data_IF_562422090492
#
_entry.id   IF_562422090492
#
_cell.length_a   1.000
_cell.length_b   1.000
_cell.length_c   1.000
_cell.angle_alpha   90.00
_cell.angle_beta   90.00
_cell.angle_gamma   90.00
#
_symmetry.space_group_name_H-M   'P 1'
#
loop_
_entity.id
_entity.type
_entity.pdbx_description
1 polymer ?
#
# COMPACT_ATOMS: atom_id res chain seq x y z
N UNK A 1 17.34 40.09 -28.40
CA UNK A 1 17.21 40.57 -27.05
C UNK A 1 15.92 39.77 -27.28
N UNK A 2 15.84 38.36 -27.38
CA UNK A 2 14.39 37.44 -27.52
C UNK A 2 13.61 37.89 -26.15
N UNK A 3 12.32 38.67 -26.09
CA UNK A 3 11.35 38.62 -25.01
C UNK A 3 10.94 37.30 -24.83
N UNK A 4 11.10 36.10 -24.01
CA UNK A 4 10.48 34.90 -24.40
C UNK A 4 8.94 35.17 -23.57
N UNK A 5 7.76 35.23 -24.38
CA UNK A 5 6.83 35.02 -23.29
C UNK A 5 5.91 34.47 -22.24
N UNK A 6 5.72 34.87 -21.45
CA UNK A 6 5.29 34.32 -20.20
C UNK A 6 4.47 32.93 -20.11
N UNK A 7 3.80 33.26 -21.11
CA UNK A 7 2.59 31.92 -21.51
C UNK A 7 3.35 30.79 -22.12
N UNK A 8 4.18 30.97 -22.95
CA UNK A 8 5.11 29.76 -23.50
C UNK A 8 5.90 28.75 -22.38
N UNK A 9 6.53 29.48 -21.54
CA UNK A 9 7.05 29.32 -20.29
C UNK A 9 6.73 28.32 -19.32
N UNK A 10 5.25 28.73 -19.18
CA UNK A 10 4.28 27.90 -18.42
C UNK A 10 3.67 26.84 -19.17
N UNK A 11 3.84 27.11 -20.05
CA UNK A 11 2.53 26.03 -21.17
C UNK A 11 4.02 24.78 -21.59
N UNK A 12 5.08 25.24 -21.78
CA UNK A 12 6.39 24.00 -21.20
C UNK A 12 6.64 23.24 -20.48
N UNK A 13 6.33 23.94 -19.15
CA UNK A 13 7.07 23.30 -18.18
C UNK A 13 5.62 22.43 -17.61
N UNK A 14 4.61 22.51 -17.87
CA UNK A 14 3.13 21.73 -17.92
C UNK A 14 3.21 20.77 -18.67
N UNK A 15 3.38 20.51 -19.90
CA UNK A 15 3.97 19.16 -20.63
C UNK A 15 5.12 18.72 -20.28
N UNK A 16 6.04 19.27 -19.82
CA UNK A 16 7.36 18.33 -19.20
C UNK A 16 6.83 17.44 -18.16
N UNK A 17 5.81 18.40 -17.10
CA UNK A 17 5.28 17.67 -15.97
C UNK A 17 4.56 16.25 -16.34
N UNK A 18 3.50 16.31 -17.45
CA UNK A 18 2.81 15.10 -17.98
C UNK A 18 3.62 14.25 -18.73
N UNK A 19 4.71 15.06 -18.95
CA UNK A 19 5.36 13.81 -20.10
C UNK A 19 6.36 12.78 -18.95
N UNK A 20 6.50 13.49 -17.80
CA UNK A 20 7.16 12.69 -16.16
C UNK A 20 6.49 11.73 -15.61
N UNK A 21 5.06 12.32 -15.81
CA UNK A 21 4.18 11.07 -15.40
C UNK A 21 3.81 9.57 -15.85
N UNK A 22 3.66 9.93 -17.10
CA UNK A 22 3.30 9.27 -18.19
C UNK A 22 4.59 7.72 -18.53
N UNK A 23 5.59 8.82 -18.28
CA UNK A 23 6.43 7.88 -19.05
C UNK A 23 6.84 6.40 -17.99
N UNK A 24 6.42 7.34 -16.26
CA UNK A 24 7.37 6.29 -14.95
C UNK A 24 6.58 4.67 -15.00
N UNK A 25 4.75 4.89 -15.44
CA UNK A 25 4.16 3.82 -15.34
C UNK A 25 4.67 2.31 -16.15
N UNK A 26 4.95 2.89 -17.49
CA UNK A 26 5.51 1.77 -18.68
C UNK A 26 6.94 1.26 -17.59
N UNK A 27 7.98 2.34 -17.71
CA UNK A 27 9.17 1.97 -17.37
C UNK A 27 8.81 1.19 -15.83
N UNK A 28 8.21 1.14 -14.84
CA UNK A 28 7.85 0.61 -13.67
C UNK A 28 6.99 -0.24 -14.08
N UNK A 29 6.10 -0.64 -15.11
CA UNK A 29 5.78 -2.58 -14.93
C UNK A 29 6.55 -2.79 -15.94
N UNK A 30 7.42 -2.38 -17.11
CA UNK A 30 8.45 -3.20 -17.73
C UNK A 30 9.75 -3.89 -16.47
N UNK A 31 10.01 -3.17 -15.75
CA UNK A 31 11.19 -3.39 -15.05
C UNK A 31 10.28 -4.64 -13.64
N UNK A 32 9.02 -4.25 -13.23
CA UNK A 32 8.84 -4.93 -12.51
C UNK A 32 8.45 -6.70 -13.17
N UNK A 33 8.37 -6.96 -14.38
CA UNK A 33 8.00 -7.78 -15.52
C UNK A 33 9.48 -8.43 -15.00
N UNK A 34 9.94 -7.96 -15.70
CA UNK A 34 11.65 -8.06 -15.89
C UNK A 34 12.40 -8.70 -14.74
N UNK A 35 12.01 -8.26 -13.71
CA UNK A 35 12.92 -8.48 -12.15
C UNK A 35 11.85 -9.80 -11.71
N UNK A 36 10.59 -9.94 -11.68
CA UNK A 36 10.08 -11.43 -11.78
C UNK A 36 10.31 -12.21 -12.56
N UNK A 37 10.59 -12.16 -13.83
CA UNK A 37 11.15 -13.31 -14.60
C UNK A 37 12.55 -13.67 -14.32
N UNK A 38 13.28 -12.52 -14.00
CA UNK A 38 14.85 -12.87 -13.46
C UNK A 38 15.33 -13.17 -11.66
N UNK A 39 14.06 -13.51 -11.23
CA UNK A 39 13.63 -13.66 -9.91
C UNK A 39 14.89 -13.19 -9.15
N UNK A 40 15.22 -11.50 -9.95
CA UNK A 40 15.74 -10.50 -8.94
C UNK A 40 14.62 -10.01 -8.11
N UNK A 41 14.41 -10.13 -6.70
CA UNK A 41 13.67 -10.17 -5.62
C UNK A 41 14.55 -8.56 -5.43
N UNK A 42 15.60 -7.98 -5.32
CA UNK A 42 15.98 -6.83 -5.05
C UNK A 42 15.74 -5.79 -5.70
N UNK A 43 15.76 -6.05 -7.41
CA UNK A 43 15.20 -5.28 -8.68
C UNK A 43 13.70 -5.06 -8.22
N UNK A 44 13.00 -6.26 -8.15
CA UNK A 44 11.33 -6.49 -8.05
C UNK A 44 11.01 -5.19 -7.00
N UNK A 45 11.44 -4.80 -5.46
CA UNK A 45 11.42 -4.68 -5.12
C UNK A 45 11.28 -3.04 -4.99
N UNK A 46 12.60 -2.72 -5.43
CA UNK A 46 13.26 -1.38 -5.89
C UNK A 46 12.17 -0.99 -6.88
N UNK A 47 11.71 -1.39 -7.92
CA UNK A 47 10.49 -1.35 -8.80
C UNK A 47 9.38 -0.87 -8.08
N UNK A 48 8.88 -1.93 -7.39
CA UNK A 48 7.71 -2.01 -6.46
C UNK A 48 6.94 -0.44 -5.88
N UNK A 49 6.12 -0.49 -6.61
CA UNK A 49 4.89 1.35 -6.46
C UNK A 49 5.43 1.44 -4.94
N UNK A 50 5.41 2.77 -4.72
CA UNK A 50 5.91 3.40 -3.24
C UNK A 50 4.68 4.43 -3.04
N UNK A 51 3.49 3.87 -3.89
CA UNK A 51 2.10 5.00 -3.92
C UNK A 51 1.18 4.61 -4.22
N UNK A 52 -0.05 4.35 -3.12
CA UNK A 52 -0.98 3.20 -3.56
C UNK A 52 -1.92 3.91 -5.01
N UNK A 53 -1.93 5.03 -4.93
CA UNK A 53 -2.53 5.29 -6.53
C UNK A 53 -1.44 4.74 -7.68
N UNK A 54 -0.11 4.65 -7.76
CA UNK A 54 0.52 3.76 -8.85
C UNK A 54 0.31 2.53 -8.79
N UNK A 55 0.55 1.46 -7.49
CA UNK A 55 -0.28 0.13 -6.83
C UNK A 55 -1.33 0.11 -7.96
N UNK A 56 -2.50 0.57 -7.46
CA UNK A 56 -3.72 0.61 -8.36
C UNK A 56 -3.68 1.05 -9.40
N UNK A 57 -2.57 1.63 -10.18
CA UNK A 57 -2.47 1.69 -11.81
C UNK A 57 -1.62 0.70 -12.23
N UNK A 58 -0.83 -0.05 -11.74
CA UNK A 58 -0.22 -1.22 -12.10
C UNK A 58 -0.86 -2.79 -12.10
N UNK A 59 -1.64 -2.97 -10.66
CA UNK A 59 -2.39 -4.18 -10.36
C UNK A 59 -3.96 -4.13 -10.67
N UNK A 60 -4.46 -2.86 -10.39
CA UNK A 60 -5.69 -2.77 -10.19
C UNK A 60 -6.92 -2.68 -11.65
N UNK A 61 -7.85 -2.55 -10.71
CA UNK A 61 -9.31 -2.76 -11.85
C UNK A 61 -10.07 -1.36 -12.38
N UNK A 62 -10.40 -1.05 -13.03
CA UNK A 62 -10.85 0.31 -13.60
C UNK A 62 -12.79 -0.14 -13.98
N UNK A 63 -13.60 0.34 -12.73
CA UNK A 63 -14.57 -0.19 -13.03
C UNK A 63 -15.40 0.52 -13.81
N UNK A 64 -15.05 1.76 -14.03
CA UNK A 64 -15.89 2.83 -15.00
C UNK A 64 -15.73 2.33 -16.27
N UNK A 65 -14.51 2.13 -16.50
CA UNK A 65 -14.05 1.82 -18.20
C UNK A 65 -14.05 -0.15 -18.50
N UNK A 66 -14.09 -0.79 -17.42
CA UNK A 66 -14.59 -2.18 -17.24
C UNK A 66 -12.82 -2.53 -17.85
N UNK A 67 -11.57 -2.09 -17.72
CA UNK A 67 -10.28 -2.39 -17.87
C UNK A 67 -9.19 -2.67 -17.15
N UNK A 68 -9.00 -4.13 -16.86
CA UNK A 68 -7.80 -3.92 -16.40
C UNK A 68 -6.22 -3.39 -16.53
N UNK A 69 -5.95 -2.67 -15.34
CA UNK A 69 -4.41 -2.78 -15.35
C UNK A 69 -3.33 -3.71 -16.13
N UNK A 70 -2.46 -2.84 -16.34
CA UNK A 70 -0.88 -3.76 -17.05
C UNK A 70 -0.89 -5.28 -16.56
N UNK A 71 -0.47 -5.37 -15.37
CA UNK A 71 -0.58 -6.64 -14.11
C UNK A 71 -1.62 -6.88 -13.60
N UNK A 72 -2.63 -6.78 -13.76
CA UNK A 72 -3.84 -7.38 -13.28
C UNK A 72 -3.64 -8.76 -13.53
N UNK A 73 -3.76 -9.36 -14.68
CA UNK A 73 -3.59 -10.99 -14.15
C UNK A 73 -2.81 -12.05 -13.75
N UNK A 74 -1.67 -10.59 -13.55
CA UNK A 74 -0.51 -11.66 -12.86
C UNK A 74 -0.17 -11.10 -11.05
N UNK A 75 -1.41 -9.88 -10.99
CA UNK A 75 -0.78 -9.85 -9.26
C UNK A 75 -0.51 -11.02 -8.56
N UNK A 76 -1.44 -11.83 -7.99
CA UNK A 76 -1.07 -12.88 -6.97
C UNK A 76 -0.12 -13.60 -7.27
N UNK A 77 0.51 -13.48 -8.61
CA UNK A 77 2.07 -14.29 -8.56
C UNK A 77 3.22 -13.13 -8.25
N UNK A 78 3.32 -12.35 -8.61
CA UNK A 78 4.23 -10.64 -7.96
C UNK A 78 3.96 -10.67 -6.77
N UNK A 79 2.52 -10.79 -6.13
CA UNK A 79 2.15 -9.96 -4.68
C UNK A 79 2.88 -11.51 -3.78
N UNK A 80 2.74 -13.00 -4.10
CA UNK A 80 3.26 -14.05 -3.55
C UNK A 80 4.73 -13.70 -3.91
N UNK A 81 5.96 -13.28 -4.44
CA UNK A 81 6.71 -13.01 -4.75
C UNK A 81 7.37 -11.82 -4.06
N UNK A 82 6.91 -10.72 -3.48
CA UNK A 82 6.99 -9.44 -2.53
C UNK A 82 6.99 -10.24 -1.44
N UNK A 83 5.77 -11.04 -0.76
CA UNK A 83 5.83 -11.41 0.38
C UNK A 83 6.38 -12.67 0.04
N UNK A 84 7.37 -13.14 -0.03
CA UNK A 84 7.86 -14.39 0.13
C UNK A 84 8.41 -14.21 1.76
N UNK A 85 8.43 -15.49 2.44
CA UNK A 85 8.39 -15.51 3.91
C UNK A 85 10.09 -15.27 4.28
N UNK A 86 10.69 -15.79 3.60
CA UNK A 86 12.19 -15.10 4.13
C UNK A 86 12.58 -13.42 4.00
N UNK A 87 12.28 -12.92 2.84
CA UNK A 87 12.39 -11.72 2.23
C UNK A 87 11.69 -10.45 2.97
N UNK A 88 10.34 -10.98 3.27
CA UNK A 88 8.84 -9.32 3.71
C UNK A 88 9.15 -9.21 5.24
N UNK A 89 10.43 -9.21 5.61
CA UNK A 89 10.62 -8.70 7.14
C UNK A 89 11.78 -7.53 6.64
N UNK A 90 12.33 -7.80 5.89
CA UNK A 90 13.42 -6.63 4.76
C UNK A 90 12.89 -5.40 4.79
N UNK A 91 13.13 -4.08 5.64
CA UNK A 91 13.02 -2.93 5.58
C UNK A 91 12.38 -2.03 4.62
N UNK A 92 13.05 -2.15 3.54
CA UNK A 92 12.74 -2.35 2.07
C UNK A 92 11.21 -2.91 1.65
N UNK A 93 10.69 -3.36 2.00
CA UNK A 93 9.57 -4.64 1.92
C UNK A 93 8.58 -3.69 2.70
N UNK A 94 8.54 -3.56 4.13
CA UNK A 94 7.89 -3.06 4.92
C UNK A 94 7.71 -1.16 5.08
N UNK A 95 9.07 -0.86 4.36
CA UNK A 95 8.29 1.02 3.78
C UNK A 95 7.69 0.91 2.62
N UNK A 96 7.25 -0.16 1.90
CA UNK A 96 6.74 -0.23 0.70
C UNK A 96 5.11 0.00 1.06
N UNK A 97 5.04 -1.55 1.49
CA UNK A 97 3.80 -1.85 2.60
C UNK A 97 2.93 -0.15 2.96
N UNK A 98 3.97 0.22 4.47
CA UNK A 98 3.81 1.75 4.87
C UNK A 98 3.43 2.64 3.94
N UNK A 99 3.98 2.62 2.93
CA UNK A 99 4.03 3.99 2.09
C UNK A 99 2.68 3.82 0.93
N UNK A 100 2.32 2.04 1.29
CA UNK A 100 0.90 1.95 0.34
C UNK A 100 -0.21 1.83 1.13
N UNK A 101 -0.05 2.06 2.55
CA UNK A 101 -1.11 2.37 3.60
C UNK A 101 -1.25 4.02 4.07
N UNK A 102 -0.82 4.43 3.30
CA UNK A 102 -0.88 6.20 2.87
C UNK A 102 -2.17 6.39 1.63
N UNK A 103 -3.48 7.11 2.29
CA UNK A 103 -4.63 7.25 1.35
C UNK A 103 -5.04 6.41 0.82
N UNK A 104 -5.00 4.98 1.18
CA UNK A 104 -5.52 3.87 0.41
C UNK A 104 -7.50 4.11 0.15
N UNK A 105 -7.64 3.65 -0.57
CA UNK A 105 -8.91 3.02 -0.84
C UNK A 105 -9.09 2.13 -1.57
N UNK A 106 -10.31 1.11 -0.41
CA UNK A 106 -10.34 0.10 -0.64
C UNK A 106 -10.67 -0.71 -2.00
N UNK A 107 -10.04 -1.79 -2.62
CA UNK A 107 -10.38 -2.16 -3.96
C UNK A 107 -10.39 -3.28 -3.64
N UNK A 108 -10.77 -4.32 -4.74
CA UNK A 108 -10.71 -5.84 -4.58
C UNK A 108 -9.49 -6.22 -5.07
N UNK A 109 -9.20 -7.80 -5.24
CA UNK A 109 -8.40 -7.98 -5.98
C UNK A 109 -6.57 -7.82 -5.21
N UNK A 110 -5.74 -6.98 -5.65
CA UNK A 110 -5.10 -6.96 -5.75
C UNK A 110 -4.46 -6.18 -4.24
N UNK A 111 -5.41 -5.09 -3.71
CA UNK A 111 -5.76 -4.17 -2.88
C UNK A 111 -5.86 -5.37 -0.94
N UNK A 112 -6.87 -6.15 -2.01
CA UNK A 112 -7.47 -7.08 -0.62
C UNK A 112 -5.88 -8.09 -0.17
N UNK A 113 -5.49 -8.04 -1.34
CA UNK A 113 -4.51 -9.67 -0.91
C UNK A 113 -3.26 -8.74 -0.32
N UNK A 114 -2.82 -7.60 -0.44
CA UNK A 114 -1.79 -6.74 0.44
C UNK A 114 -2.30 -6.75 1.81
N UNK A 115 -3.59 -6.39 2.19
CA UNK A 115 -3.87 -5.46 3.31
C UNK A 115 -4.06 -7.62 3.90
N UNK A 116 -4.21 -8.31 3.65
CA UNK A 116 -4.40 -9.57 4.49
C UNK A 116 -3.07 -10.17 5.11
N UNK A 117 -1.78 -9.95 3.61
CA UNK A 117 -0.69 -10.46 3.96
C UNK A 117 -0.54 -9.56 5.09
N UNK A 118 -0.29 -8.16 5.05
CA UNK A 118 -0.18 -6.91 5.77
C UNK A 118 -0.68 -7.17 7.61
N UNK A 119 -1.71 -7.83 7.51
CA UNK A 119 -2.55 -8.44 8.86
C UNK A 119 -1.52 -9.66 9.28
N UNK A 120 -1.06 -10.85 8.45
CA UNK A 120 -0.98 -11.60 8.64
C UNK A 120 0.74 -11.26 9.52
N UNK A 121 1.49 -10.83 8.66
CA UNK A 121 2.66 -10.15 8.83
C UNK A 121 2.85 -9.79 10.50
N UNK A 122 1.97 -9.16 10.76
CA UNK A 122 1.69 -7.94 12.34
C UNK A 122 1.27 -9.39 13.47
N UNK A 123 0.77 -10.63 12.72
CA UNK A 123 0.14 -11.37 14.03
C UNK A 123 1.50 -12.65 14.05
N UNK A 124 2.08 -12.94 12.92
CA UNK A 124 3.26 -13.72 13.09
C UNK A 124 4.44 -12.92 13.26
N UNK A 125 4.76 -11.86 13.26
CA UNK A 125 6.52 -11.59 13.44
C UNK A 125 5.88 -10.24 15.03
N UNK A 126 5.46 -9.81 15.40
CA UNK A 126 5.15 -8.92 16.64
C UNK A 126 6.16 -8.16 16.72
N UNK A 127 7.31 -8.68 17.15
CA UNK A 127 8.79 -8.58 17.94
C UNK A 127 9.24 -7.80 16.91
N UNK A 128 9.61 -8.11 15.45
CA UNK A 128 9.98 -7.63 14.62
C UNK A 128 9.22 -6.31 13.55
N UNK A 129 8.27 -6.54 13.80
CA UNK A 129 7.00 -5.31 13.66
C UNK A 129 7.16 -4.46 14.93
N UNK A 130 7.27 -4.48 15.88
CA UNK A 130 7.97 -3.76 17.25
C UNK A 130 8.89 -3.12 17.09
N UNK A 131 9.93 -3.59 16.44
CA UNK A 131 11.33 -2.91 16.13
C UNK A 131 11.36 -1.82 15.25
N UNK A 132 10.19 -2.41 13.66
CA UNK A 132 10.27 -1.58 12.33
C UNK A 132 9.40 -0.28 13.26
N UNK A 133 8.93 -0.22 13.97
CA UNK A 133 7.57 0.64 14.37
C UNK A 133 8.34 1.33 15.07
N UNK A 134 9.46 1.36 15.99
CA UNK A 134 10.24 1.98 17.05
C UNK A 134 10.36 3.31 16.22
N UNK A 135 10.97 2.98 14.78
CA UNK A 135 11.87 4.62 14.14
C UNK A 135 10.71 5.08 13.64
N UNK A 136 9.88 4.87 13.34
CA UNK A 136 8.47 5.13 12.67
C UNK A 136 7.70 6.31 13.44
N UNK A 137 7.23 7.21 12.94
CA UNK A 137 5.96 7.87 13.83
C UNK A 137 4.36 7.32 14.39
N UNK A 138 4.04 8.48 15.28
CA UNK A 138 2.48 7.52 15.31
C UNK A 138 1.67 7.28 14.17
N UNK A 139 1.77 8.49 13.55
CA UNK A 139 0.87 8.87 11.93
C UNK A 139 1.18 7.50 11.33
N UNK A 140 2.29 7.31 11.42
CA UNK A 140 2.82 6.33 10.00
C UNK A 140 2.09 5.06 10.55
N UNK A 141 2.60 4.56 11.67
CA UNK A 141 2.43 3.44 12.23
C UNK A 141 0.91 3.12 12.43
N UNK A 142 -0.07 4.49 12.95
CA UNK A 142 -1.42 4.15 12.64
C UNK A 142 -2.18 3.78 11.19
N UNK A 143 -1.30 4.70 10.17
CA UNK A 143 -1.58 4.35 8.54
C UNK A 143 -1.73 2.86 8.95
N UNK A 144 -0.49 2.50 8.45
CA UNK A 144 -0.15 1.12 8.52
C UNK A 144 -1.23 -0.10 9.27
N UNK A 145 -1.23 0.50 10.51
CA UNK A 145 -2.40 -0.27 11.40
C UNK A 145 -4.08 -0.24 10.66
N UNK A 146 -4.17 0.92 10.58
CA UNK A 146 -5.69 1.09 9.63
C UNK A 146 -5.80 0.26 8.76
N UNK A 147 -5.16 -0.04 7.36
CA UNK A 147 -5.25 -0.62 6.18
C UNK A 147 -5.13 -2.20 6.79
N UNK A 148 -4.20 -2.68 7.82
CA UNK A 148 -4.75 -4.33 8.34
C UNK A 148 -5.91 -4.41 8.90
N UNK A 149 -6.44 -3.28 9.72
CA UNK A 149 -8.28 -3.28 9.91
C UNK A 149 -9.36 -3.30 9.19
N UNK A 150 -8.75 -2.49 7.97
CA UNK A 150 -9.84 -2.87 7.07
C UNK A 150 -10.67 -3.85 6.79
N UNK A 151 -12.26 -3.77 6.49
CA UNK A 151 -12.31 -5.54 6.36
C UNK A 151 -13.67 -4.45 4.87
N UNK A 152 -13.52 -5.74 4.06
CA UNK A 152 -14.22 -5.58 2.88
C UNK A 152 -16.28 -5.34 3.12
N UNK A 153 -16.85 -6.20 4.14
CA UNK A 153 -17.92 -5.89 4.19
C UNK A 153 -18.44 -4.89 5.68
N UNK A 154 -18.92 -3.68 5.03
CA UNK A 154 -19.44 -3.18 6.50
C UNK A 154 -20.20 -4.12 7.56
N UNK A 155 -21.04 -4.91 7.21
CA UNK A 155 -21.90 -6.08 8.20
C UNK A 155 -21.18 -6.41 9.08
N UNK A 156 -19.96 -7.17 8.45
CA UNK A 156 -19.17 -7.68 9.14
C UNK A 156 -18.09 -6.95 10.03
N UNK A 157 -18.26 -7.22 11.44
CA UNK A 157 -17.83 -6.93 12.13
C UNK A 157 -15.98 -7.50 12.62
N UNK A 158 -15.70 -7.88 11.57
CA UNK A 158 -14.53 -8.61 11.30
C UNK A 158 -13.30 -7.33 11.87
N UNK A 159 -13.52 -6.15 11.51
CA UNK A 159 -12.16 -5.05 12.34
C UNK A 159 -12.06 -5.22 13.83
N UNK A 160 -13.41 -5.37 14.36
CA UNK A 160 -13.32 -5.80 15.89
C UNK A 160 -12.22 -7.16 16.16
N UNK A 161 -12.76 -7.91 15.41
CA UNK A 161 -12.37 -9.35 16.10
C UNK A 161 -10.46 -9.27 16.25
N UNK A 162 -10.29 -8.40 14.52
CA UNK A 162 -9.20 -8.06 14.31
C UNK A 162 -8.19 -7.28 14.93
N UNK A 163 -8.66 -6.24 15.70
CA UNK A 163 -8.41 -5.41 16.10
C UNK A 163 -8.44 -6.07 17.58
N UNK A 164 -9.10 -6.96 18.73
CA UNK A 164 -8.70 -7.51 19.76
C UNK A 164 -7.67 -8.28 19.12
N UNK A 165 -7.34 -9.40 18.13
CA UNK A 165 -5.94 -10.42 17.68
C UNK A 165 -5.11 -9.55 18.00
N UNK A 166 -4.81 -7.80 17.78
CA UNK A 166 -3.74 -7.24 17.47
C UNK A 166 -3.23 -6.65 18.73
N UNK A 167 -4.67 -6.34 19.64
CA UNK A 167 -4.26 -5.59 20.52
C UNK A 167 -3.72 -6.61 21.90
N UNK A 168 -4.39 -7.72 21.91
CA UNK A 168 -3.88 -8.95 22.65
C UNK A 168 -2.31 -8.96 22.08
N UNK A 169 -1.86 -9.32 20.69
CA UNK A 169 -0.40 -9.62 20.25
C UNK A 169 0.60 -8.85 20.37
N UNK A 170 -0.02 -7.48 20.86
CA UNK A 170 0.96 -6.12 21.05
C UNK A 170 1.09 -5.80 22.55
N UNK A 171 0.18 -6.17 23.23
CA UNK A 171 -0.36 -5.72 24.43
C UNK A 171 1.29 -5.99 25.54
N UNK A 172 2.12 -7.14 25.39
CA UNK A 172 3.42 -7.53 25.60
C UNK A 172 4.98 -7.02 25.46
N UNK A 173 4.35 -6.25 23.92
CA UNK A 173 5.25 -5.42 23.37
C UNK A 173 5.87 -3.86 23.52
N UNK A 174 4.27 -3.09 23.19
CA UNK A 174 4.26 -1.73 23.11
C UNK A 174 3.14 -1.16 23.43
N UNK A 175 3.07 -0.51 24.16
CA UNK A 175 1.74 0.48 24.71
C UNK A 175 1.53 1.51 23.96
N UNK A 176 2.83 2.03 23.16
CA UNK A 176 2.54 2.86 22.00
C UNK A 176 1.86 2.52 20.52
N UNK A 177 1.73 0.85 20.24
CA UNK A 177 1.36 0.15 19.22
C UNK A 177 0.37 -0.19 19.31
N UNK A 178 -0.75 0.15 20.67
CA UNK A 178 -2.39 -0.34 21.35
C UNK A 178 -2.46 1.29 21.01
N UNK A 179 -2.20 2.06 21.64
CA UNK A 179 -2.56 3.44 21.26
C UNK A 179 -2.92 3.53 19.92
N UNK A 180 -1.52 3.48 19.35
CA UNK A 180 -2.45 4.00 17.47
C UNK A 180 -3.72 2.57 17.16
N UNK A 181 -3.54 1.78 17.46
CA UNK A 181 -4.59 0.45 17.34
C UNK A 181 -5.72 1.28 18.01
N UNK A 182 -5.72 2.00 18.70
CA UNK A 182 -7.39 2.82 18.96
C UNK A 182 -7.29 3.54 17.78
N UNK A 183 -6.47 4.21 17.69
CA UNK A 183 -6.84 5.64 16.76
C UNK A 183 -7.09 4.74 15.27
N UNK A 184 -6.30 3.66 14.83
CA UNK A 184 -6.39 3.46 13.74
C UNK A 184 -7.87 2.16 13.64
N UNK A 185 -8.27 1.96 15.06
CA UNK A 185 -9.65 1.36 14.81
C UNK A 185 -11.15 2.65 14.73
N UNK A 186 -10.70 3.55 14.92
CA UNK A 186 -11.58 4.91 14.92
C UNK A 186 -11.67 5.59 13.65
N UNK A 187 -10.55 5.12 12.80
CA UNK A 187 -10.67 5.66 11.64
C UNK A 187 -10.88 4.36 10.55
N UNK A 188 -10.63 3.14 10.90
CA UNK A 188 -11.50 2.31 10.20
C UNK A 188 -12.77 2.27 9.93
N UNK A 189 -13.27 2.41 11.37
CA UNK A 189 -14.90 2.42 11.50
C UNK A 189 -15.63 3.64 10.56
N UNK A 190 -14.85 4.72 11.06
CA UNK A 190 -15.76 5.84 10.32
C UNK A 190 -15.46 5.58 8.53
N UNK A 191 -14.30 5.47 8.27
CA UNK A 191 -14.13 5.01 6.44
C UNK A 191 -15.27 3.61 6.01
N UNK A 192 -15.73 3.21 6.74
CA UNK A 192 -16.52 2.39 6.40
C UNK A 192 -17.66 2.66 6.77
N UNK A 193 -17.98 3.19 7.49
CA UNK A 193 -19.32 3.80 7.82
C UNK A 193 -19.97 4.86 6.40
N UNK A 194 -18.51 5.50 5.94
CA UNK A 194 -18.77 6.41 4.25
C UNK A 194 -19.19 5.56 3.36
N UNK A 195 -18.42 4.19 3.45
CA UNK A 195 -18.97 3.32 2.07
C UNK A 195 -20.41 2.94 1.95
N UNK A 196 -21.07 2.92 3.33
CA UNK A 196 -22.80 2.49 3.19
C UNK A 196 -23.32 3.67 2.76
N UNK A 197 -23.12 4.90 3.00
CA UNK A 197 -24.00 5.97 2.16
C UNK A 197 -23.93 5.98 0.82
N UNK A 198 -23.90 5.17 0.04
CA UNK A 198 -23.17 5.10 -1.88
C UNK A 198 -24.56 4.01 -1.96
#
# INVERSE_FOLDING_TARGET
MCVMNKFGFVAYLICAVLMFSSFDLQKCTDALQKAYEDKDYKAYVNAFPNKYEDFVNVYGYDSKNRQKKVLYDVYVEHLCFLFDDDLVLDDSVLDKLLNLSYNYIWDADAVEYVIMRTKQLLLEHPQRMTEYFSEKTDGEVTSFLQMALTCLIPEDQGYLSKYHKLVETYTPYSNRIVQCLKIALKRAKKASDALVVY
#
